data_IF_890792259086
#
_entry.id   IF_890792259086
#
_cell.length_a   1.000
_cell.length_b   1.000
_cell.length_c   1.000
_cell.angle_alpha   90.00
_cell.angle_beta   90.00
_cell.angle_gamma   90.00
#
_symmetry.space_group_name_H-M   'P 1'
#
loop_
_entity.id
_entity.type
_entity.pdbx_description
1 polymer ?
#
# COMPACT_ATOMS: atom_id res chain seq x y z
N UNK A 1 -25.54 -13.65 2.49
CA UNK A 1 -24.97 -13.23 1.38
C UNK A 1 -23.23 -13.30 1.11
N UNK A 2 -23.05 -13.78 0.04
CA UNK A 2 -21.25 -13.71 -0.29
C UNK A 2 -20.42 -11.99 -0.72
N UNK A 3 -19.75 -11.40 -0.18
CA UNK A 3 -19.27 -10.25 -0.93
C UNK A 3 -19.42 -9.94 -2.13
N UNK A 4 -18.64 -11.19 -2.57
CA UNK A 4 -18.65 -11.83 -4.18
C UNK A 4 -20.11 -11.67 -4.97
N UNK A 5 -20.70 -12.29 -3.99
CA UNK A 5 -22.49 -12.16 -5.12
C UNK A 5 -22.63 -10.59 -4.70
N UNK A 6 -22.52 -9.75 -3.81
CA UNK A 6 -22.77 -8.26 -3.49
C UNK A 6 -21.93 -7.88 -5.03
N UNK A 7 -20.91 -8.08 -4.82
CA UNK A 7 -20.51 -6.87 -6.46
C UNK A 7 -20.77 -7.61 -7.77
N UNK A 8 -21.37 -8.78 -7.69
CA UNK A 8 -21.76 -9.44 -8.98
C UNK A 8 -23.37 -9.69 -9.16
N UNK A 9 -24.17 -9.07 -8.07
CA UNK A 9 -25.31 -8.96 -8.22
C UNK A 9 -26.38 -7.99 -9.09
N UNK A 10 -25.42 -6.60 -8.90
CA UNK A 10 -25.33 -5.34 -9.57
C UNK A 10 -24.13 -4.95 -10.72
N UNK A 11 -24.24 -6.04 -11.94
CA UNK A 11 -23.05 -5.56 -12.70
C UNK A 11 -22.81 -4.45 -12.50
N UNK A 12 -21.85 -3.60 -12.10
CA UNK A 12 -22.33 -2.36 -12.47
C UNK A 12 -21.27 -1.89 -13.83
N UNK A 13 -22.11 -1.22 -14.44
CA UNK A 13 -22.46 -0.92 -16.12
C UNK A 13 -20.86 -0.27 -15.65
N UNK A 14 -19.62 -0.75 -15.40
CA UNK A 14 -18.30 0.60 -15.11
C UNK A 14 -18.26 0.34 -16.55
N UNK A 15 -18.02 2.29 -16.56
CA UNK A 15 -18.42 3.04 -17.55
C UNK A 15 -16.59 3.61 -17.27
N UNK A 16 -15.89 3.50 -16.13
CA UNK A 16 -14.43 3.39 -16.38
C UNK A 16 -13.60 2.46 -16.89
N UNK A 17 -12.89 2.48 -17.46
CA UNK A 17 -11.51 1.34 -18.23
C UNK A 17 -10.19 1.63 -16.85
N UNK A 18 -10.18 2.46 -16.31
CA UNK A 18 -9.63 2.96 -14.76
C UNK A 18 -9.67 1.49 -14.15
N UNK A 19 -10.98 1.54 -13.60
CA UNK A 19 -11.07 0.53 -12.77
C UNK A 19 -11.22 -1.16 -13.21
N UNK A 20 -11.13 -1.41 -14.42
CA UNK A 20 -11.17 -2.66 -15.04
C UNK A 20 -9.34 -2.91 -15.57
N UNK A 21 -8.72 -1.45 -15.60
CA UNK A 21 -7.08 -1.82 -15.35
C UNK A 21 -6.93 -2.00 -14.12
N UNK A 22 -7.32 -1.56 -13.12
CA UNK A 22 -6.81 -1.38 -11.57
C UNK A 22 -7.43 -2.92 -11.18
N UNK A 23 -8.26 -3.16 -11.48
CA UNK A 23 -9.05 -4.74 -10.99
C UNK A 23 -8.00 -6.21 -11.65
N UNK A 24 -7.71 -6.50 -12.97
CA UNK A 24 -7.64 -7.33 -13.53
C UNK A 24 -5.54 -7.07 -13.50
N UNK A 25 -5.02 -5.90 -13.62
CA UNK A 25 -3.51 -5.58 -13.30
C UNK A 25 -3.37 -5.94 -11.87
N UNK A 26 -3.99 -5.59 -10.91
CA UNK A 26 -3.62 -6.08 -9.15
C UNK A 26 -4.11 -8.14 -8.86
N UNK A 27 -5.75 -8.51 -9.93
CA UNK A 27 -5.44 -9.91 -9.66
C UNK A 27 -4.66 -10.33 -10.93
N UNK A 28 -3.47 -9.92 -11.72
CA UNK A 28 -2.85 -10.67 -12.51
C UNK A 28 -1.02 -10.83 -11.57
N UNK A 29 -1.25 -9.74 -11.16
CA UNK A 29 -0.36 -9.08 -10.08
C UNK A 29 0.14 -10.21 -8.55
N UNK A 30 -1.14 -10.34 -8.31
CA UNK A 30 -1.47 -11.26 -7.30
C UNK A 30 -0.98 -12.59 -7.57
N UNK A 31 -1.66 -13.37 -8.49
CA UNK A 31 -1.28 -14.15 -9.24
C UNK A 31 0.48 -14.74 -9.18
N UNK A 32 0.98 -13.80 -10.47
CA UNK A 32 2.59 -14.47 -10.88
C UNK A 32 3.32 -14.09 -9.38
N UNK A 33 2.96 -13.21 -8.48
CA UNK A 33 3.72 -12.86 -7.21
C UNK A 33 3.28 -14.42 -6.40
N UNK A 34 2.88 -14.87 -6.31
CA UNK A 34 2.35 -15.91 -5.89
C UNK A 34 2.73 -16.88 -6.47
N UNK A 35 2.52 -17.73 -7.40
CA UNK A 35 3.15 -18.65 -8.34
C UNK A 35 4.62 -18.39 -8.31
N UNK A 36 5.77 -17.16 -8.45
CA UNK A 36 7.14 -16.95 -8.72
C UNK A 36 7.48 -17.18 -7.15
N UNK A 37 6.69 -16.95 -5.78
CA UNK A 37 6.98 -17.17 -4.50
C UNK A 37 7.99 -18.90 -4.45
N UNK A 38 9.31 -18.69 -4.11
CA UNK A 38 9.75 -19.93 -3.70
C UNK A 38 10.64 -19.72 -2.47
N UNK A 39 10.80 -21.00 -1.47
CA UNK A 39 11.78 -20.96 -1.06
C UNK A 39 13.33 -20.16 -0.73
N UNK A 40 13.52 -19.84 0.01
CA UNK A 40 13.49 -19.60 1.07
C UNK A 40 12.51 -18.37 2.28
N UNK A 41 12.17 -18.54 3.18
CA UNK A 41 10.95 -17.21 3.67
C UNK A 41 11.66 -16.69 3.49
N UNK A 42 10.98 -15.34 2.96
CA UNK A 42 11.73 -13.46 3.25
C UNK A 42 11.35 -12.53 3.89
N UNK A 43 11.87 -11.55 4.01
CA UNK A 43 11.20 -10.15 4.85
C UNK A 43 9.93 -9.57 4.34
N UNK A 44 9.32 -9.51 5.16
CA UNK A 44 7.96 -8.42 4.88
C UNK A 44 8.58 -7.06 3.66
N UNK A 45 9.45 -6.72 3.75
CA UNK A 45 10.21 -5.13 2.84
C UNK A 45 10.35 -6.26 1.64
N UNK A 46 11.03 -7.05 1.54
CA UNK A 46 11.09 -7.89 0.38
C UNK A 46 9.80 -8.38 -0.29
N UNK A 47 9.43 -8.83 0.42
CA UNK A 47 8.05 -9.54 -0.22
C UNK A 47 7.26 -8.19 -0.88
N UNK A 48 6.51 -7.41 0.04
CA UNK A 48 6.45 -5.92 -0.73
C UNK A 48 7.10 -5.68 -1.92
N UNK A 49 8.29 -5.07 -1.73
CA UNK A 49 8.82 -5.42 -3.26
C UNK A 49 9.11 -5.89 -4.26
N UNK A 50 8.67 -7.34 -4.30
CA UNK A 50 8.88 -8.19 -5.20
C UNK A 50 7.37 -7.81 -5.56
N UNK A 51 6.18 -8.10 -4.63
CA UNK A 51 4.64 -7.83 -5.31
C UNK A 51 4.65 -6.36 -5.80
N UNK A 52 4.74 -5.43 -5.36
CA UNK A 52 5.00 -4.26 -6.27
C UNK A 52 6.19 -4.17 -7.62
N UNK A 53 6.87 -4.63 -7.43
CA UNK A 53 7.34 -5.04 -9.37
C UNK A 53 6.70 -5.91 -9.89
N UNK A 54 5.95 -6.74 -9.19
CA UNK A 54 4.94 -7.66 -10.19
C UNK A 54 3.70 -6.75 -10.70
N UNK A 55 2.75 -5.92 -9.63
CA UNK A 55 2.05 -4.75 -9.89
C UNK A 55 2.20 -4.10 -11.19
N UNK A 56 3.67 -3.77 -11.09
CA UNK A 56 4.09 -2.53 -12.79
C UNK A 56 3.88 -3.50 -13.53
N UNK A 57 4.48 -4.80 -13.46
CA UNK A 57 4.72 -5.53 -14.84
C UNK A 57 3.18 -5.96 -15.12
N UNK A 58 2.70 -6.22 -14.12
CA UNK A 58 0.98 -6.65 -15.15
C UNK A 58 0.08 -5.23 -15.42
N UNK A 59 0.34 -4.37 -14.60
CA UNK A 59 0.11 -2.98 -15.16
C UNK A 59 0.22 -2.72 -16.54
N UNK A 60 1.48 -2.73 -16.85
CA UNK A 60 2.13 -2.25 -18.15
C UNK A 60 1.44 -3.42 -18.64
N UNK A 61 1.65 -4.60 -19.01
CA UNK A 61 1.01 -5.86 -19.96
C UNK A 61 -0.64 -5.38 -19.96
N UNK A 62 -1.40 -4.96 -18.81
CA UNK A 62 -2.90 -4.63 -19.19
C UNK A 62 -3.00 -3.23 -19.84
N UNK A 63 -2.22 -1.90 -19.50
CA UNK A 63 -2.14 -0.73 -20.45
C UNK A 63 -1.84 -1.18 -21.88
N UNK A 64 -0.76 -2.25 -22.29
CA UNK A 64 -0.65 -2.43 -23.37
C UNK A 64 -1.71 -2.83 -24.04
N UNK A 65 -2.83 -3.85 -23.82
CA UNK A 65 -3.73 -4.40 -24.42
C UNK A 65 -4.95 -3.48 -24.50
N UNK A 66 -4.97 -2.67 -23.08
CA UNK A 66 -6.17 -1.45 -23.71
C UNK A 66 -5.86 -0.42 -24.53
N UNK A 67 -4.31 -0.35 -24.44
CA UNK A 67 -3.95 0.68 -25.45
C UNK A 67 -4.63 1.54 -26.69
N UNK A 68 -5.15 0.70 -27.77
CA UNK A 68 -6.19 1.00 -28.79
C UNK A 68 -6.95 1.86 -28.01
N UNK A 69 -8.21 1.16 -26.96
CA UNK A 69 -9.02 2.48 -26.63
C UNK A 69 -8.63 3.53 -25.76
N UNK A 70 -7.57 3.32 -25.10
CA UNK A 70 -6.84 4.90 -24.50
C UNK A 70 -6.28 5.93 -25.52
N UNK A 71 -5.67 5.64 -26.19
CA UNK A 71 -5.32 6.61 -27.27
C UNK A 71 -6.76 7.28 -27.64
N UNK A 72 -7.33 6.56 -27.76
CA UNK A 72 -8.43 7.12 -28.45
C UNK A 72 -9.21 8.88 -27.17
N UNK A 73 -8.94 8.46 -26.37
CA UNK A 73 -8.90 9.22 -24.96
C UNK A 73 -8.11 10.06 -24.42
N UNK A 74 -6.59 10.11 -25.04
CA UNK A 74 -5.74 10.57 -24.68
C UNK A 74 -4.92 10.20 -23.26
N UNK A 75 -5.19 8.86 -23.00
CA UNK A 75 -5.08 8.52 -21.50
C UNK A 75 -4.11 7.60 -22.16
N UNK A 76 -3.40 7.06 -20.69
CA UNK A 76 -1.83 6.11 -20.59
C UNK A 76 -1.89 5.49 -19.41
N UNK A 77 -2.29 4.01 -19.21
CA UNK A 77 -2.23 3.47 -17.44
C UNK A 77 -1.02 3.06 -17.06
N UNK A 78 -0.36 3.61 -15.95
CA UNK A 78 1.08 2.82 -15.25
C UNK A 78 0.83 3.03 -13.46
N UNK A 79 1.60 1.99 -13.10
CA UNK A 79 2.03 2.33 -11.82
C UNK A 79 3.76 2.80 -11.94
N UNK A 80 3.64 3.90 -11.26
CA UNK A 80 4.58 4.61 -11.01
C UNK A 80 4.84 4.59 -9.67
N UNK A 81 6.55 4.12 -9.21
CA UNK A 81 7.18 3.65 -7.68
C UNK A 81 8.59 4.72 -7.50
N UNK A 82 8.22 5.61 -6.70
CA UNK A 82 8.92 6.50 -6.12
C UNK A 82 9.13 5.89 -4.95
N UNK A 83 10.18 5.72 -4.81
CA UNK A 83 11.41 5.45 -3.54
C UNK A 83 11.58 6.72 -2.74
N UNK A 84 11.16 6.40 -0.98
CA UNK A 84 10.93 7.46 -0.22
C UNK A 84 12.30 7.08 1.30
N UNK A 85 12.80 6.08 1.04
CA UNK A 85 13.75 5.59 2.10
C UNK A 85 15.08 6.75 1.73
N UNK A 86 15.19 6.95 2.88
CA UNK A 86 16.35 8.05 2.78
C UNK A 86 17.24 7.16 4.11
N UNK A 87 18.36 7.04 3.70
CA UNK A 87 19.56 6.68 4.52
C UNK A 87 19.54 5.46 5.10
N UNK A 88 19.06 4.27 5.55
CA UNK A 88 18.78 2.91 6.12
C UNK A 88 17.96 2.02 6.40
N UNK A 89 17.09 2.45 4.88
CA UNK A 89 15.72 1.91 5.24
C UNK A 89 15.33 0.20 5.59
N UNK A 90 16.37 -0.42 5.70
CA UNK A 90 15.35 -1.62 6.01
C UNK A 90 15.12 -2.35 7.11
N UNK A 91 15.64 -1.55 8.24
CA UNK A 91 14.66 -1.95 9.60
C UNK A 91 13.99 -1.00 9.88
N UNK A 92 13.50 -0.05 9.83
CA UNK A 92 12.76 0.68 10.40
C UNK A 92 11.05 0.39 10.13
N UNK A 93 11.17 0.29 8.63
CA UNK A 93 9.89 0.66 8.25
C UNK A 93 8.49 -0.96 8.14
N UNK A 94 9.17 -1.99 8.14
CA UNK A 94 8.53 -3.38 8.21
C UNK A 94 7.77 -3.47 6.85
N UNK A 95 8.08 -2.98 5.60
CA UNK A 95 7.75 -3.45 4.53
C UNK A 95 6.14 -2.58 4.05
N UNK A 96 5.96 -1.24 4.79
CA UNK A 96 4.89 -0.38 4.53
C UNK A 96 5.30 0.26 3.27
N UNK A 97 4.20 0.64 2.50
CA UNK A 97 4.29 1.09 1.67
C UNK A 97 3.23 2.28 1.31
N UNK A 98 3.22 3.14 0.66
CA UNK A 98 1.67 4.17 0.63
C UNK A 98 1.34 3.56 -1.48
N UNK A 99 -0.07 3.53 -1.71
CA UNK A 99 -0.86 3.47 -2.79
C UNK A 99 -1.49 4.68 -3.00
N UNK A 100 -1.29 5.44 -4.14
CA UNK A 100 -2.26 6.42 -4.52
C UNK A 100 -3.16 6.07 -5.86
N UNK A 101 -4.23 6.32 -5.96
CA UNK A 101 -5.08 5.70 -7.52
C UNK A 101 -5.48 6.84 -7.95
N UNK A 102 -5.25 7.49 -8.74
CA UNK A 102 -5.13 8.93 -9.15
C UNK A 102 -5.56 9.08 -10.40
N UNK A 103 -6.79 8.89 -10.78
CA UNK A 103 -7.49 9.03 -11.92
C UNK A 103 -8.42 10.04 -12.48
N UNK A 104 -8.19 10.72 -13.77
CA UNK A 104 -8.71 11.99 -13.59
C UNK A 104 -10.17 12.08 -14.63
N UNK A 105 -10.45 10.49 -14.95
CA UNK A 105 -12.30 10.24 -15.22
C UNK A 105 -12.26 10.49 -16.58
N UNK A 106 -10.93 11.01 -17.51
CA UNK A 106 -10.93 11.03 -18.77
C UNK A 106 -11.38 9.44 -19.22
N UNK A 107 -11.41 8.03 -18.52
CA UNK A 107 -11.74 6.87 -19.20
C UNK A 107 -12.88 6.41 -18.83
N UNK A 108 -13.96 6.92 -18.23
CA UNK A 108 -15.15 6.90 -18.14
C UNK A 108 -15.88 6.85 -19.64
N UNK A 109 -16.96 6.06 -20.05
CA UNK A 109 -18.01 5.90 -20.87
C UNK A 109 -18.88 7.16 -20.88
N UNK A 110 -18.75 7.39 -22.09
CA UNK A 110 -19.44 9.34 -22.46
C UNK A 110 -20.67 9.31 -21.90
N UNK A 111 -21.67 7.92 -22.16
CA UNK A 111 -23.19 7.59 -22.42
C UNK A 111 -23.43 7.91 -20.49
N UNK A 112 -23.08 7.80 -19.59
CA UNK A 112 -23.37 7.25 -18.22
C UNK A 112 -23.33 9.00 -17.56
N UNK A 113 -22.90 9.96 -17.71
CA UNK A 113 -22.41 11.17 -16.56
C UNK A 113 -21.13 11.08 -16.76
N UNK A 114 -20.29 12.32 -15.96
CA UNK A 114 -19.13 12.01 -16.19
C UNK A 114 -18.64 11.67 -15.07
N UNK A 115 -17.34 11.00 -15.39
CA UNK A 115 -16.41 10.10 -13.91
C UNK A 115 -15.96 11.74 -13.15
N UNK A 116 -16.27 12.20 -11.89
CA UNK A 116 -14.73 12.97 -11.49
C UNK A 116 -13.90 12.77 -10.67
N UNK A 117 -12.68 13.25 -10.99
CA UNK A 117 -11.10 12.98 -10.43
C UNK A 117 -11.45 12.09 -9.46
N UNK A 118 -10.75 11.26 -9.29
CA UNK A 118 -10.56 10.70 -7.55
C UNK A 118 -8.84 10.87 -7.35
N UNK A 119 -8.49 11.13 -6.14
CA UNK A 119 -7.23 10.55 -5.42
C UNK A 119 -7.73 9.90 -4.34
N UNK A 120 -7.10 8.62 -4.44
CA UNK A 120 -7.60 8.11 -3.18
C UNK A 120 -6.12 7.47 -2.63
N UNK A 121 -5.91 7.85 -1.77
CA UNK A 121 -4.43 7.28 -0.80
C UNK A 121 -4.98 6.55 0.25
N UNK A 122 -3.66 5.10 -0.14
CA UNK A 122 -4.23 4.50 0.32
C UNK A 122 -2.36 3.87 1.37
N UNK A 123 -2.61 3.55 3.12
CA UNK A 123 -1.36 2.68 3.39
C UNK A 123 -1.61 1.56 3.42
N UNK A 124 -0.72 0.66 3.27
CA UNK A 124 -0.23 -0.74 3.71
C UNK A 124 0.89 -0.96 4.39
N UNK A 125 0.30 -2.22 5.65
CA UNK A 125 1.40 -2.80 6.34
C UNK A 125 1.80 -3.68 6.09
N UNK A 126 2.94 -4.38 5.44
CA UNK A 126 3.10 -5.64 4.81
C UNK A 126 3.44 -6.67 6.03
N UNK A 127 2.92 -8.08 5.75
CA UNK A 127 2.68 -8.81 6.84
C UNK A 127 3.11 -10.04 6.55
N UNK A 128 4.18 -10.99 6.85
CA UNK A 128 4.26 -12.26 6.64
C UNK A 128 3.12 -13.52 7.20
N UNK A 129 2.91 -14.37 6.73
CA UNK A 129 2.08 -15.14 7.59
C UNK A 129 2.40 -16.96 6.86
N UNK A 130 2.00 -17.77 7.89
CA UNK A 130 1.27 -19.04 7.70
C UNK A 130 0.41 -19.30 7.99
N UNK A 131 -0.37 -19.50 7.44
CA UNK A 131 -1.89 -20.26 7.88
C UNK A 131 -2.58 -20.59 9.14
N UNK A 132 -3.31 -20.50 9.75
CA UNK A 132 -3.86 -19.01 9.61
C UNK A 132 -4.12 -17.79 10.12
N UNK A 133 -2.71 -17.48 10.62
CA UNK A 133 -2.45 -16.50 11.63
C UNK A 133 -1.68 -15.29 10.74
N UNK A 134 -1.50 -14.46 11.15
CA UNK A 134 -0.36 -13.75 11.00
C UNK A 134 -0.56 -12.70 12.69
N UNK A 135 0.88 -12.16 12.43
CA UNK A 135 1.53 -11.37 13.34
C UNK A 135 1.36 -9.86 13.30
N UNK A 136 0.63 -9.34 14.04
CA UNK A 136 -0.32 -7.81 13.51
C UNK A 136 0.31 -6.98 14.93
N UNK A 137 1.56 -7.48 16.08
CA UNK A 137 1.38 -6.44 17.39
C UNK A 137 3.05 -5.84 16.86
N UNK A 138 3.45 -5.69 16.01
CA UNK A 138 4.58 -4.78 15.64
C UNK A 138 4.19 -3.64 16.83
N UNK A 139 5.43 -3.09 17.50
CA UNK A 139 5.24 -2.15 18.08
C UNK A 139 6.57 -1.22 18.50
N UNK A 140 6.66 -0.32 18.05
CA UNK A 140 7.98 0.31 18.30
C UNK A 140 8.67 1.26 19.54
N UNK A 141 9.42 1.63 20.00
CA UNK A 141 9.94 1.81 21.34
C UNK A 141 9.39 3.49 21.57
N UNK A 142 9.42 3.99 20.57
CA UNK A 142 9.27 5.73 20.56
C UNK A 142 8.23 6.29 19.71
N UNK A 143 7.30 5.38 18.99
CA UNK A 143 6.69 5.57 18.15
C UNK A 143 5.12 4.85 18.77
N UNK A 144 5.04 3.99 19.75
CA UNK A 144 3.90 3.33 19.90
C UNK A 144 3.56 1.97 19.01
N UNK A 145 2.46 1.41 18.99
CA UNK A 145 1.25 0.22 18.65
C UNK A 145 1.68 0.98 16.68
N UNK A 146 2.48 -0.01 15.55
CA UNK A 146 1.72 0.29 14.54
C UNK A 146 0.59 0.16 14.29
N UNK A 147 -0.54 -0.71 15.10
CA UNK A 147 -1.95 -1.00 14.22
C UNK A 147 -2.76 0.04 14.87
N UNK A 148 -2.29 1.06 16.12
CA UNK A 148 -3.07 2.18 16.46
C UNK A 148 -2.87 3.20 15.65
N UNK A 149 -1.66 3.60 14.88
CA UNK A 149 -1.05 4.62 13.59
C UNK A 149 -2.16 4.77 12.93
N UNK A 150 -2.24 3.30 12.15
CA UNK A 150 -3.05 2.93 10.99
C UNK A 150 -3.95 3.44 11.28
N UNK A 151 -4.87 2.85 11.90
CA UNK A 151 -6.34 3.21 12.27
C UNK A 151 -6.56 4.63 12.52
N UNK A 152 -5.50 5.43 12.81
CA UNK A 152 -5.52 7.04 12.86
C UNK A 152 -5.57 7.83 12.24
N UNK A 153 -4.80 7.06 11.13
CA UNK A 153 -4.69 7.86 9.36
C UNK A 153 -5.96 8.26 9.27
N UNK A 154 -5.68 9.49 8.34
CA UNK A 154 -6.97 10.35 7.28
C UNK A 154 -7.29 9.66 6.18
N UNK A 155 -6.73 8.47 5.84
CA UNK A 155 -6.59 8.26 4.92
C UNK A 155 -7.25 6.25 5.05
N UNK A 156 -7.78 5.54 4.03
CA UNK A 156 -7.69 3.75 4.39
C UNK A 156 -6.74 3.63 4.39
N UNK A 157 -7.05 2.46 5.36
CA UNK A 157 -5.37 1.80 6.24
C UNK A 157 -5.46 0.36 5.97
N UNK A 158 -4.54 -0.34 5.45
CA UNK A 158 -4.53 -1.79 5.43
C UNK A 158 -3.33 -2.80 6.17
N UNK A 159 -3.75 -3.98 6.77
CA UNK A 159 -2.74 -5.17 6.46
C UNK A 159 -2.69 -5.61 5.45
N UNK A 160 -1.69 -5.60 4.64
CA UNK A 160 -1.56 -6.42 3.06
C UNK A 160 -0.38 -8.19 3.24
N UNK A 161 -1.41 -9.09 3.40
CA UNK A 161 -0.75 -10.31 4.00
C UNK A 161 0.18 -11.16 2.60
N UNK A 162 1.27 -11.59 2.95
CA UNK A 162 1.67 -11.99 1.87
C UNK A 162 1.76 -13.94 2.62
N UNK A 163 1.51 -14.85 2.16
CA UNK A 163 1.62 -16.78 2.54
C UNK A 163 3.12 -16.91 1.75
N UNK A 164 3.82 -16.63 2.96
CA UNK A 164 5.12 -17.00 2.74
C UNK A 164 5.61 -17.83 4.01
N UNK A 165 6.06 -19.05 4.09
CA UNK A 165 6.80 -20.22 5.10
C UNK A 165 8.33 -20.35 4.63
N UNK A 166 8.76 -21.20 5.49
CA UNK A 166 10.08 -21.85 5.48
C UNK A 166 10.47 -22.27 4.17
N UNK A 167 9.38 -22.91 4.28
CA UNK A 167 8.96 -24.02 2.53
C UNK A 167 8.02 -23.55 1.55
N UNK A 168 8.29 -23.84 0.37
CA UNK A 168 7.63 -23.73 -0.53
C UNK A 168 5.67 -24.31 -0.32
N UNK A 169 4.93 -23.06 -0.49
CA UNK A 169 3.81 -23.50 -0.35
C UNK A 169 3.04 -23.76 -1.80
N UNK A 170 2.31 -24.88 -1.83
CA UNK A 170 1.91 -25.97 -2.71
C UNK A 170 0.90 -25.00 -3.60
N UNK A 171 0.03 -24.82 -2.55
CA UNK A 171 -1.13 -23.48 -3.48
C UNK A 171 -1.57 -22.82 -2.50
N UNK A 172 -0.51 -21.35 -2.79
CA UNK A 172 -0.60 -20.00 -1.89
C UNK A 172 -2.18 -19.44 -2.42
N UNK A 173 -2.41 -18.65 -1.27
CA UNK A 173 -3.47 -17.53 -1.74
C UNK A 173 -2.74 -16.66 -1.98
N UNK A 174 -3.89 -15.67 -3.12
CA UNK A 174 -3.50 -14.74 -3.45
C UNK A 174 -3.40 -13.65 -2.31
N UNK A 175 -2.74 -12.39 -2.77
CA UNK A 175 -2.41 -11.72 -1.51
C UNK A 175 -3.53 -10.95 -0.95
N UNK A 176 -3.55 -10.90 0.05
CA UNK A 176 -4.70 -10.73 0.89
C UNK A 176 -4.64 -9.13 1.78
N UNK A 177 -5.60 -8.72 1.85
CA UNK A 177 -5.80 -7.34 2.27
C UNK A 177 -6.67 -7.25 3.49
N UNK A 178 -6.79 -6.71 4.30
CA UNK A 178 -7.36 -6.80 5.74
C UNK A 178 -7.61 -5.60 6.29
N UNK A 179 -8.54 -4.65 5.98
CA UNK A 179 -8.46 -3.25 5.95
C UNK A 179 -8.57 -2.74 8.02
N UNK A 180 -7.96 -2.03 8.41
CA UNK A 180 -7.25 -1.63 10.23
C UNK A 180 -8.55 -1.95 11.10
N UNK A 181 -9.71 -1.59 10.13
CA UNK A 181 -11.49 -1.51 11.53
C UNK A 181 -11.65 -3.02 11.36
N UNK A 182 -11.02 -4.09 10.55
CA UNK A 182 -11.28 -5.18 11.19
C UNK A 182 -10.51 -6.35 11.85
N UNK A 183 -8.92 -5.59 12.02
CA UNK A 183 -8.47 -6.03 13.01
C UNK A 183 -8.14 -5.60 14.37
N UNK A 184 -8.75 -6.52 14.95
CA UNK A 184 -9.17 -6.59 16.46
C UNK A 184 -7.95 -6.35 17.04
N UNK A 185 -7.83 -6.62 18.86
CA UNK A 185 -7.13 -6.29 19.71
C UNK A 185 -5.83 -6.75 20.11
N UNK A 186 -6.26 -8.45 19.37
CA UNK A 186 -5.28 -9.53 19.50
C UNK A 186 -3.32 -8.92 19.12
N UNK A 187 -2.32 -10.06 19.34
CA UNK A 187 -1.56 -9.57 18.63
C UNK A 187 -1.60 -10.51 17.48
N UNK A 188 -2.04 -11.37 17.33
CA UNK A 188 -2.28 -11.82 15.92
C UNK A 188 -3.88 -12.04 15.33
N UNK A 189 -3.56 -11.95 14.35
CA UNK A 189 -5.47 -12.00 13.44
C UNK A 189 -5.42 -13.03 12.47
N UNK A 190 -6.65 -13.78 12.54
CA UNK A 190 -6.67 -14.85 11.58
C UNK A 190 -7.17 -14.22 10.40
N UNK A 191 -6.22 -14.62 9.19
CA UNK A 191 -6.03 -14.18 7.57
C UNK A 191 -7.22 -14.18 6.73
N UNK A 192 -8.10 -15.22 7.66
CA UNK A 192 -9.87 -15.92 6.59
C UNK A 192 -10.66 -14.81 7.35
N UNK A 193 -11.04 -14.04 8.30
CA UNK A 193 -11.97 -13.57 8.68
C UNK A 193 -11.49 -11.35 8.42
N UNK A 194 -12.44 -10.80 7.89
CA UNK A 194 -12.59 -10.17 8.02
C UNK A 194 -11.71 -9.41 6.46
N UNK A 195 -11.28 -10.51 5.51
CA UNK A 195 -10.10 -9.77 4.47
C UNK A 195 -10.82 -10.20 3.42
N UNK A 196 -10.51 -9.32 2.56
CA UNK A 196 -10.62 -9.45 1.25
C UNK A 196 -9.32 -9.79 -0.03
N UNK A 197 -9.13 -10.35 -1.24
CA UNK A 197 -7.86 -10.53 -2.10
C UNK A 197 -7.78 -8.65 -2.44
N UNK A 198 -6.65 -8.43 -2.76
CA UNK A 198 -5.94 -7.38 -2.91
C UNK A 198 -6.73 -6.27 -4.21
N UNK A 199 -7.27 -7.40 -5.48
CA UNK A 199 -8.16 -6.78 -6.60
C UNK A 199 -8.89 -6.18 -5.73
N UNK A 200 -10.00 -6.84 -5.57
CA UNK A 200 -11.56 -6.74 -5.10
C UNK A 200 -11.25 -5.11 -3.54
N UNK A 201 -9.76 -5.23 -3.16
CA UNK A 201 -9.92 -4.21 -2.43
C UNK A 201 -9.51 -2.81 -2.85
N UNK A 202 -8.41 -2.92 -4.27
CA UNK A 202 -8.21 -1.75 -4.80
C UNK A 202 -9.30 -1.17 -5.65
N UNK A 203 -10.28 -2.02 -6.21
CA UNK A 203 -10.98 -1.42 -6.65
C UNK A 203 -11.91 -1.35 -6.05
N UNK A 204 -12.61 -1.64 -5.49
CA UNK A 204 -13.55 -0.93 -3.88
C UNK A 204 -13.39 -0.02 -3.86
N UNK A 205 -12.09 0.49 -3.41
CA UNK A 205 -11.65 1.88 -2.82
C UNK A 205 -11.12 2.51 -4.30
N UNK A 206 -11.64 2.35 -5.61
CA UNK A 206 -11.34 3.31 -6.54
C UNK A 206 -13.22 3.77 -6.72
N UNK A 207 -13.78 2.86 -6.15
CA UNK A 207 -15.31 3.08 -7.13
C UNK A 207 -15.99 3.48 -5.76
N UNK A 208 -15.58 3.56 -4.36
CA UNK A 208 -16.80 3.36 -3.26
C UNK A 208 -16.12 4.57 -2.26
N UNK A 209 -16.40 5.48 -2.05
CA UNK A 209 -15.97 7.53 -1.50
C UNK A 209 -16.29 7.08 0.29
N UNK A 210 -17.31 6.04 0.85
CA UNK A 210 -16.71 5.64 1.90
C UNK A 210 -16.28 4.56 2.42
N UNK A 211 -15.60 3.89 1.83
CA UNK A 211 -14.82 2.45 2.08
C UNK A 211 -13.53 3.46 1.71
N UNK A 212 -12.73 4.73 0.54
CA UNK A 212 -12.16 4.79 0.87
C UNK A 212 -12.05 6.34 0.55
N UNK A 213 -11.81 7.50 1.42
CA UNK A 213 -11.57 8.68 1.35
C UNK A 213 -10.90 9.44 0.08
N UNK A 214 -11.62 10.13 -0.38
CA UNK A 214 -10.60 10.80 -1.19
C UNK A 214 -10.27 11.85 -1.22
N UNK A 215 -9.03 12.18 -1.65
CA UNK A 215 -8.14 13.69 -1.74
C UNK A 215 -8.64 14.53 -2.95
N UNK A 216 -8.53 15.67 -2.49
CA UNK A 216 -8.98 17.10 -3.46
C UNK A 216 -7.61 17.33 -4.52
N UNK A 217 -6.20 17.15 -3.99
CA UNK A 217 -4.73 17.26 -4.33
C UNK A 217 -4.05 16.89 -4.33
N UNK A 218 -3.06 16.64 -4.94
CA UNK A 218 -1.78 16.04 -4.73
C UNK A 218 -1.07 16.27 -3.50
N UNK A 219 -1.13 17.57 -2.85
CA UNK A 219 -0.86 17.74 -1.71
C UNK A 219 -1.33 17.62 -0.43
N UNK A 220 -2.81 17.03 -0.63
CA UNK A 220 -3.76 16.70 0.36
C UNK A 220 -3.31 14.86 0.59
N UNK A 221 -3.27 14.39 -0.58
CA UNK A 221 -3.34 12.85 -0.55
C UNK A 221 -2.02 12.77 0.07
N UNK A 222 -1.03 13.39 0.23
CA UNK A 222 0.64 13.59 0.89
C UNK A 222 0.29 13.92 1.90
N UNK A 223 -0.55 14.73 2.81
CA UNK A 223 -1.15 15.47 3.59
C UNK A 223 -1.35 14.02 4.55
N UNK A 224 -2.93 13.18 4.03
CA UNK A 224 -3.52 12.02 4.56
C UNK A 224 -2.69 11.23 4.56
N UNK A 225 -1.44 10.66 3.98
CA UNK A 225 -0.65 9.40 4.23
C UNK A 225 0.45 9.95 5.24
N UNK A 226 0.53 10.94 5.40
CA UNK A 226 1.82 11.57 6.50
C UNK A 226 1.14 12.26 7.48
N UNK A 227 -0.01 11.95 8.05
CA UNK A 227 -0.76 12.71 9.01
C UNK A 227 -0.44 12.40 10.12
N UNK A 228 -0.54 10.95 10.73
CA UNK A 228 0.06 10.06 11.40
C UNK A 228 2.04 9.22 11.14
N UNK A 229 1.87 9.05 9.82
CA UNK A 229 3.20 8.43 9.42
C UNK A 229 4.55 9.66 9.09
N UNK A 230 5.39 9.37 10.22
CA UNK A 230 6.65 10.45 9.95
C UNK A 230 7.00 10.06 8.60
N UNK A 231 7.52 10.68 8.08
CA UNK A 231 7.93 10.87 6.70
C UNK A 231 8.84 9.81 6.50
N UNK A 232 9.49 8.97 7.52
CA UNK A 232 10.81 7.75 7.08
C UNK A 232 10.00 7.06 7.43
N UNK A 233 8.59 6.68 7.40
CA UNK A 233 8.12 5.22 8.02
C UNK A 233 7.73 4.44 6.50
N UNK A 234 7.56 5.04 5.52
CA UNK A 234 6.81 4.49 4.52
C UNK A 234 8.58 4.26 3.71
N UNK A 235 8.56 2.82 3.08
CA UNK A 235 9.65 2.72 1.84
C UNK A 235 9.00 3.23 0.13
N UNK A 236 8.01 2.95 0.25
CA UNK A 236 7.62 3.90 -1.33
C UNK A 236 6.03 3.88 -1.41
N UNK A 237 6.06 5.39 -2.33
CA UNK A 237 5.27 5.31 -2.64
C UNK A 237 4.56 4.85 -4.17
N UNK A 238 3.86 4.20 -4.47
CA UNK A 238 3.32 3.96 -5.37
C UNK A 238 2.05 5.05 -6.09
N UNK A 239 2.00 5.28 -7.71
CA UNK A 239 0.73 5.88 -8.05
C UNK A 239 0.63 5.13 -9.12
N UNK A 240 -1.04 4.73 -9.06
CA UNK A 240 -1.70 4.21 -10.23
C UNK A 240 -2.37 5.03 -10.84
N UNK A 241 -1.81 5.50 -11.84
CA UNK A 241 -2.35 6.95 -12.81
C UNK A 241 -2.60 6.88 -14.36
N UNK A 242 -3.92 7.79 -14.70
CA UNK A 242 -4.09 7.88 -16.16
C UNK A 242 -2.60 8.68 -16.95
N UNK A 243 -2.21 9.23 -16.12
CA UNK A 243 -1.44 10.57 -16.17
C UNK A 243 0.19 10.14 -16.42
N UNK A 244 0.38 10.61 -17.68
CA UNK A 244 2.28 10.10 -18.46
C UNK A 244 3.10 10.72 -17.79
N UNK A 245 2.49 12.03 -17.02
CA UNK A 245 3.48 12.51 -15.67
C UNK A 245 3.63 12.67 -14.67
N UNK A 246 2.77 11.45 -14.03
CA UNK A 246 2.76 11.50 -12.94
C UNK A 246 3.98 11.23 -11.64
N UNK A 247 5.19 10.25 -12.08
CA UNK A 247 6.14 10.37 -11.58
C UNK A 247 6.52 11.84 -11.69
N UNK A 248 7.00 12.97 -12.04
CA UNK A 248 7.43 13.87 -12.15
C UNK A 248 6.56 14.95 -11.29
N UNK A 249 5.56 14.76 -11.24
CA UNK A 249 4.44 15.15 -9.96
C UNK A 249 4.79 14.81 -8.73
N UNK A 250 4.28 13.82 -8.66
CA UNK A 250 4.70 12.89 -7.07
C UNK A 250 6.04 12.85 -6.66
N UNK A 251 6.64 13.07 -7.93
CA UNK A 251 8.32 13.27 -6.70
C UNK A 251 8.57 14.98 -6.39
N UNK A 252 7.96 15.97 -7.41
CA UNK A 252 8.36 17.07 -6.93
C UNK A 252 7.22 17.66 -5.99
N UNK A 253 5.97 16.82 -5.79
CA UNK A 253 5.41 17.27 -4.46
C UNK A 253 5.60 16.12 -3.12
N UNK A 254 6.28 15.13 -3.29
CA UNK A 254 7.16 14.35 -2.45
C UNK A 254 8.08 15.51 -1.80
N UNK A 255 8.92 16.16 -2.94
CA UNK A 255 10.58 16.75 -2.30
C UNK A 255 9.75 18.12 -1.57
N UNK A 256 8.76 18.80 -2.14
CA UNK A 256 8.37 19.94 -1.26
C UNK A 256 7.96 19.19 -0.39
N UNK A 257 7.00 18.28 0.10
CA UNK A 257 6.11 17.76 1.40
C UNK A 257 7.40 17.65 2.75
N UNK A 258 8.69 16.87 2.10
CA UNK A 258 9.75 16.92 2.84
C UNK A 258 10.75 18.12 3.19
N UNK A 259 10.48 19.16 2.27
CA UNK A 259 11.43 20.62 3.01
C UNK A 259 9.90 21.44 3.49
N UNK A 260 9.37 21.39 3.66
CA UNK A 260 7.97 22.29 3.97
C UNK A 260 7.63 21.45 5.69
N UNK A 261 7.49 19.51 5.66
CA UNK A 261 7.31 19.37 6.67
C UNK A 261 8.20 18.09 7.36
N UNK A 262 9.30 18.00 6.51
CA UNK A 262 10.64 17.26 6.95
C UNK A 262 10.97 16.90 8.52
N UNK A 263 11.54 16.35 8.85
CA UNK A 263 11.83 16.25 10.36
C UNK A 263 13.03 17.01 10.96
N UNK A 264 12.89 18.04 11.82
CA UNK A 264 14.08 18.52 12.26
C UNK A 264 14.75 17.07 12.87
N UNK A 265 15.46 16.19 12.63
CA UNK A 265 16.12 15.18 12.83
C UNK A 265 16.94 15.80 14.26
N UNK A 266 15.52 15.20 15.31
CA UNK A 266 16.66 15.38 17.03
C UNK A 266 17.43 14.17 16.64
N UNK A 267 18.93 14.44 16.73
CA UNK A 267 19.81 13.37 17.08
C UNK A 267 19.63 13.08 18.38
N UNK A 268 20.03 11.86 18.23
CA UNK A 268 19.55 11.12 19.71
C UNK A 268 20.39 11.77 20.27
N UNK A 269 20.07 12.37 21.20
CA UNK A 269 20.72 12.89 22.67
C UNK A 269 21.87 11.50 23.04
N UNK A 270 23.14 11.80 22.94
CA UNK A 270 24.40 11.16 23.14
C UNK A 270 23.95 10.66 24.65
N UNK A 271 23.10 9.90 24.97
CA UNK A 271 23.17 9.21 26.53
C UNK A 271 24.45 9.21 27.13
N UNK A 272 25.34 9.59 27.81
CA UNK A 272 26.65 9.38 27.67
C UNK A 272 26.41 9.23 29.23
N UNK A 273 25.76 8.59 30.02
CA UNK A 273 25.54 7.93 31.21
C UNK A 273 26.37 6.46 31.38
N UNK A 274 27.59 6.31 30.88
CA UNK A 274 28.09 5.32 31.61
C UNK A 274 28.85 5.57 33.23
N UNK A 275 27.67 5.93 34.06
CA UNK A 275 27.94 5.32 35.38
C UNK A 275 29.20 4.02 35.65
N UNK A 276 30.15 4.24 35.58
CA UNK A 276 31.09 3.22 35.75
C UNK A 276 31.40 3.13 37.72
N UNK A 277 30.43 1.51 38.31
CA UNK A 277 30.56 1.20 39.61
C UNK A 277 31.92 1.15 39.89
N UNK A 278 32.35 1.19 41.04
CA UNK A 278 33.36 1.16 41.60
C UNK A 278 33.27 -0.02 41.94
N UNK A 279 35.19 -0.41 42.37
CA UNK A 279 35.70 -1.77 42.62
C UNK A 279 36.94 -1.33 43.15
N UNK A 280 37.41 -2.52 44.45
CA UNK A 280 38.12 -1.46 45.60
C UNK A 280 39.30 -1.75 45.65
N UNK A 281 40.05 -1.10 46.77
CA UNK A 281 41.37 -0.93 47.16
C UNK A 281 41.82 -2.48 47.49
N UNK A 282 43.25 -2.88 47.75
CA UNK A 282 44.20 -3.63 48.00
C UNK A 282 45.07 -4.10 47.25
N UNK A 283 46.95 -4.34 47.28
CA UNK A 283 47.09 -4.44 48.43
C UNK A 283 47.62 -3.74 49.68
#
# INVERSE_FOLDING_TARGET
>A
MTLLQEVMAVPPTHADIADWWLLFGALNASFEFQTSQSAPPKTEMRLSGEFTTELKHAGRHWAGLLAPLLKRRGASFAFHQIDLERLGGEQATGGDFALILDFDGRTFQPETCRSEPRIVPIIFQGKRYVRPLANVSQTHKVRGSQKKKLGQNDCASAYIFYENGDVAIAAPLPVLVKPIENVGDERQTNVFQGTIDFASYLYRASTDDTFAARATSIEEALSMIYSKAHPGQLSKLIVATGDSKADFKYEAAVKHFFASYGPDIDEPATDDNEDKPGEPSGP
#
